data_IF_770399074633
#
_entry.id   IF_770399074633
#
_cell.length_a   1.000
_cell.length_b   1.000
_cell.length_c   1.000
_cell.angle_alpha   90.00
_cell.angle_beta   90.00
_cell.angle_gamma   90.00
#
_symmetry.space_group_name_H-M   'P 1'
#
loop_
_entity.id
_entity.type
_entity.pdbx_description
1 polymer ?
#
# COMPACT_ATOMS: atom_id res chain seq x y z
N UNK A 1 22.41 8.74 -6.64
CA UNK A 1 21.12 8.34 -6.13
C UNK A 1 21.22 6.87 -4.99
N UNK A 2 21.09 6.74 -4.42
CA UNK A 2 20.99 5.51 -3.48
C UNK A 2 19.56 4.84 -4.45
N UNK A 3 19.38 3.76 -5.28
CA UNK A 3 19.08 3.22 -5.60
C UNK A 3 17.62 2.24 -4.63
N UNK A 4 16.79 2.37 -4.99
CA UNK A 4 15.47 1.65 -4.27
C UNK A 4 15.76 0.43 -4.68
N UNK A 5 16.67 -0.76 -4.17
CA UNK A 5 16.29 -2.11 -4.40
C UNK A 5 15.12 -2.68 -3.87
N UNK A 6 13.82 -2.18 -3.96
CA UNK A 6 12.66 -2.79 -3.46
C UNK A 6 12.11 -4.00 -4.48
N UNK A 7 11.54 -4.88 -4.62
CA UNK A 7 11.09 -5.65 -5.47
C UNK A 7 9.43 -5.43 -5.52
N UNK A 8 8.87 -5.59 -6.68
CA UNK A 8 7.18 -5.24 -6.60
C UNK A 8 6.66 -5.97 -6.15
N UNK A 9 5.12 -5.03 -5.69
CA UNK A 9 4.48 -5.67 -4.63
C UNK A 9 3.61 -6.72 -5.46
N UNK A 10 3.58 -8.05 -5.17
CA UNK A 10 2.85 -8.76 -5.74
C UNK A 10 1.02 -9.09 -4.93
N UNK A 11 -0.04 -8.78 -6.53
CA UNK A 11 -1.42 -8.74 -5.78
C UNK A 11 -1.72 -10.29 -5.10
N UNK A 12 -1.13 -10.84 -5.45
CA UNK A 12 -1.19 -12.16 -4.40
C UNK A 12 -0.58 -12.24 -2.89
N UNK A 13 0.21 -11.32 -2.70
CA UNK A 13 0.41 -11.17 -1.47
C UNK A 13 -0.76 -11.19 -0.64
N UNK A 14 -0.39 -11.64 0.88
CA UNK A 14 -1.42 -11.55 2.13
C UNK A 14 -0.85 -10.40 2.77
N UNK A 15 -1.79 -9.66 3.60
CA UNK A 15 -1.85 -8.81 4.31
C UNK A 15 -0.60 -8.46 4.82
N UNK A 16 0.07 -9.90 6.02
CA UNK A 16 1.60 -9.49 6.16
C UNK A 16 2.29 -9.24 4.77
N UNK A 17 2.38 -9.96 4.00
CA UNK A 17 3.97 -9.82 2.94
C UNK A 17 3.59 -8.24 2.46
N UNK A 18 2.14 -7.78 2.93
CA UNK A 18 2.20 -6.13 2.40
C UNK A 18 2.11 -5.15 3.21
N UNK A 19 2.92 -5.53 4.79
CA UNK A 19 2.88 -4.59 5.44
C UNK A 19 4.10 -4.71 5.57
N UNK A 20 5.07 -5.87 5.61
CA UNK A 20 6.18 -5.85 5.62
C UNK A 20 6.91 -5.24 4.61
N UNK A 21 6.34 -5.03 2.76
CA UNK A 21 6.84 -4.68 2.06
C UNK A 21 6.72 -3.09 2.24
N UNK A 22 5.64 -2.64 2.81
CA UNK A 22 5.28 -0.97 3.54
C UNK A 22 6.28 -0.48 4.44
N UNK A 23 6.84 -1.91 5.64
CA UNK A 23 7.87 -1.09 6.93
C UNK A 23 8.93 -0.91 5.99
N UNK A 24 9.73 -2.30 4.59
CA UNK A 24 10.59 -1.76 4.47
C UNK A 24 11.08 -0.46 3.31
N UNK A 25 9.99 -0.23 2.74
CA UNK A 25 9.63 0.90 1.85
C UNK A 25 9.91 2.52 3.09
N UNK A 26 9.28 2.16 4.20
CA UNK A 26 9.72 3.48 5.24
C UNK A 26 10.92 3.28 5.59
N UNK A 27 11.56 2.56 6.17
CA UNK A 27 12.86 2.44 6.51
C UNK A 27 14.02 2.86 5.51
N UNK A 28 13.69 2.48 3.91
CA UNK A 28 14.52 3.23 2.60
C UNK A 28 14.11 4.86 2.94
N UNK A 29 13.01 5.22 2.91
CA UNK A 29 12.55 6.76 3.52
C UNK A 29 13.16 7.04 4.53
N UNK A 30 13.56 6.62 5.60
CA UNK A 30 14.54 7.54 6.51
C UNK A 30 15.90 7.33 6.12
N UNK A 31 16.37 6.48 5.58
CA UNK A 31 17.62 6.23 5.10
C UNK A 31 18.15 7.58 4.01
N UNK A 32 16.87 8.28 3.35
CA UNK A 32 16.91 9.31 2.40
C UNK A 32 16.54 10.48 3.29
N UNK A 33 17.83 11.46 4.02
CA UNK A 33 17.89 12.61 3.87
C UNK A 33 16.91 13.25 3.06
N UNK A 34 16.05 14.42 3.35
CA UNK A 34 15.61 15.24 2.20
C UNK A 34 14.62 14.99 1.39
N UNK A 35 13.93 13.85 1.68
CA UNK A 35 12.72 12.95 1.05
C UNK A 35 11.22 14.22 1.86
N UNK A 36 11.06 14.91 0.94
CA UNK A 36 9.45 15.28 1.59
C UNK A 36 8.40 14.12 1.06
N UNK A 37 7.75 14.86 1.41
CA UNK A 37 5.70 13.94 1.84
C UNK A 37 5.51 13.37 -0.44
N UNK A 38 5.51 14.77 -1.06
CA UNK A 38 5.34 14.73 -2.25
C UNK A 38 6.12 13.42 -3.29
N UNK A 39 7.68 14.06 -2.88
CA UNK A 39 8.76 12.51 -3.87
C UNK A 39 8.35 11.20 -3.08
N UNK A 40 8.26 11.34 -1.40
CA UNK A 40 7.75 10.02 -1.25
C UNK A 40 6.72 9.09 -1.80
N UNK A 41 5.44 10.09 -1.82
CA UNK A 41 4.39 9.57 -2.43
C UNK A 41 5.02 9.06 -3.96
N UNK A 42 5.28 10.00 -4.87
CA UNK A 42 6.09 9.48 -6.33
C UNK A 42 7.03 8.30 -6.40
N UNK A 43 8.03 8.64 -5.38
CA UNK A 43 8.95 7.49 -5.22
C UNK A 43 8.16 5.57 -4.96
N UNK A 44 7.29 5.98 -3.77
CA UNK A 44 6.06 5.00 -3.77
C UNK A 44 5.17 4.50 -4.92
N UNK A 45 4.72 5.35 -5.78
CA UNK A 45 4.13 4.76 -7.21
C UNK A 45 5.23 4.06 -8.17
N UNK A 46 6.32 4.93 -7.92
CA UNK A 46 7.03 4.31 -9.58
C UNK A 46 7.79 2.96 -8.61
N UNK A 47 8.02 2.31 -7.29
CA UNK A 47 8.81 1.02 -6.87
C UNK A 47 7.63 0.03 -6.32
N UNK A 48 6.18 0.56 -6.16
CA UNK A 48 5.22 -0.41 -5.93
C UNK A 48 4.92 -1.31 -6.74
N UNK A 49 5.53 -1.34 -8.25
CA UNK A 49 5.02 -2.33 -9.44
C UNK A 49 3.88 -1.94 -10.00
N UNK A 50 3.89 -2.02 -10.97
CA UNK A 50 2.28 -2.20 -12.43
C UNK A 50 0.76 -2.51 -11.95
N UNK A 51 1.04 -3.74 -10.97
CA UNK A 51 -0.16 -4.29 -10.77
C UNK A 51 -1.17 -3.56 -9.36
N UNK A 52 0.09 -3.18 -8.26
CA UNK A 52 0.18 -2.57 -7.13
C UNK A 52 -0.52 -1.18 -7.88
N UNK A 53 -0.24 -0.65 -8.25
CA UNK A 53 -0.31 0.79 -8.82
C UNK A 53 -1.89 0.66 -9.89
N UNK A 54 -2.15 -0.27 -10.72
CA UNK A 54 -3.13 -0.55 -11.47
C UNK A 54 -4.43 -0.64 -10.36
N UNK A 55 -4.46 -1.28 -9.18
CA UNK A 55 -5.02 -1.67 -8.49
C UNK A 55 -5.53 0.32 -7.82
N UNK A 56 -4.39 0.69 -6.84
CA UNK A 56 -4.60 1.95 -6.56
C UNK A 56 -5.17 2.62 -7.13
N UNK A 57 -5.30 3.01 -8.65
CA UNK A 57 -5.70 3.59 -9.63
C UNK A 57 -6.88 3.32 -9.46
N UNK A 58 -7.60 2.15 -9.01
CA UNK A 58 -8.61 1.61 -9.35
C UNK A 58 -9.53 1.92 -7.99
N UNK A 59 -9.27 2.02 -6.74
CA UNK A 59 -9.35 2.50 -5.48
C UNK A 59 -9.16 4.30 -5.11
N UNK A 60 -8.84 4.44 -5.63
CA UNK A 60 -8.48 6.28 -5.89
C UNK A 60 -9.38 6.89 -6.35
N UNK A 61 -10.22 6.47 -7.38
CA UNK A 61 -11.14 7.17 -8.24
C UNK A 61 -12.33 7.75 -7.33
N UNK A 62 -12.61 9.04 -7.38
CA UNK A 62 -12.03 9.70 -8.35
C UNK A 62 -10.76 10.54 -8.75
N UNK A 63 -10.57 10.48 -7.56
CA UNK A 63 -9.29 11.25 -7.44
C UNK A 63 -7.84 10.78 -7.96
N UNK A 64 -6.90 11.62 -8.41
CA UNK A 64 -5.57 11.22 -9.10
C UNK A 64 -4.57 10.72 -8.07
N UNK A 65 -3.95 9.95 -8.13
CA UNK A 65 -2.82 9.05 -7.14
C UNK A 65 -1.81 9.85 -7.07
N UNK A 66 -1.55 11.21 -7.75
CA UNK A 66 -0.32 11.91 -7.88
C UNK A 66 -0.93 12.94 -6.48
N UNK A 67 -2.21 13.45 -6.42
CA UNK A 67 -2.71 14.26 -5.35
C UNK A 67 -2.99 13.65 -3.89
N UNK A 68 -2.79 12.14 -3.88
CA UNK A 68 -3.30 11.71 -2.74
C UNK A 68 -1.64 11.63 -2.00
N UNK A 69 -1.96 11.68 -0.64
CA UNK A 69 -0.38 11.38 0.26
C UNK A 69 0.06 10.05 0.09
N UNK A 70 1.18 9.73 0.52
CA UNK A 70 1.70 8.36 0.76
C UNK A 70 0.36 7.85 1.84
N UNK A 71 0.44 8.32 3.17
CA UNK A 71 -0.57 8.00 4.36
C UNK A 71 -1.76 7.08 4.04
N UNK A 72 -2.37 7.86 2.76
CA UNK A 72 -3.51 7.94 2.31
C UNK A 72 -3.94 7.25 1.28
N UNK A 73 -2.65 6.55 0.62
CA UNK A 73 -2.20 5.24 0.00
C UNK A 73 -1.68 3.95 0.32
N UNK A 74 -1.01 4.27 1.24
CA UNK A 74 -1.11 3.15 2.45
C UNK A 74 -2.36 2.40 3.14
N UNK A 75 -3.16 3.45 3.66
CA UNK A 75 -4.06 3.21 4.23
C UNK A 75 -5.52 2.89 3.16
N UNK A 76 -5.53 3.22 1.65
CA UNK A 76 -6.40 2.53 0.94
C UNK A 76 -6.14 0.86 0.30
N UNK A 77 -4.60 0.90 0.36
CA UNK A 77 -4.00 -0.33 0.15
C UNK A 77 -4.22 -1.49 1.46
N UNK A 78 -3.97 -0.77 2.45
CA UNK A 78 -4.40 -2.17 3.76
C UNK A 78 -6.11 -2.18 3.85
N UNK A 79 -6.54 -1.25 3.66
CA UNK A 79 -8.16 -1.39 3.63
C UNK A 79 -8.60 -2.39 3.03
N UNK A 80 -8.05 -2.66 1.30
CA UNK A 80 -8.79 -3.78 0.82
C UNK A 80 -8.01 -5.04 0.92
N UNK A 81 -7.04 -5.20 1.62
CA UNK A 81 -6.46 -6.07 2.25
C UNK A 81 -7.28 -6.90 3.71
N UNK A 82 -7.47 -5.74 4.25
CA UNK A 82 -8.66 -6.18 5.31
C UNK A 82 -9.95 -6.13 4.88
N UNK A 83 -10.93 -7.00 4.48
CA UNK A 83 -12.00 -6.87 4.12
C UNK A 83 -12.64 -6.73 5.84
N UNK A 84 -13.51 -5.34 5.62
CA UNK A 84 -14.07 -4.82 7.15
C UNK A 84 -14.71 -6.17 7.57
N UNK A 85 -14.25 -6.39 8.69
CA UNK A 85 -14.59 -7.25 9.83
C UNK A 85 -15.89 -8.12 9.11
N UNK A 86 -15.22 -9.54 8.52
CA UNK A 86 -16.85 -10.57 8.25
C UNK A 86 -17.26 -10.61 9.81
N UNK A 87 -18.24 -9.85 10.49
CA UNK A 87 -18.77 -9.90 11.49
C UNK A 87 -20.16 -11.25 11.21
N UNK A 88 -19.64 -11.95 10.59
CA UNK A 88 -20.27 -13.24 10.16
C UNK A 88 -19.53 -14.98 10.64
N UNK A 89 -18.69 -14.76 11.76
CA UNK A 89 -18.67 -16.19 12.55
C UNK A 89 -19.46 -15.28 13.95
N UNK A 90 -20.18 -15.86 14.56
CA UNK A 90 -20.67 -16.72 14.95
C UNK A 90 -22.33 -17.09 15.08
N UNK A 91 -23.14 -17.13 14.35
CA UNK A 91 -24.66 -17.11 14.44
C UNK A 91 -25.20 -18.35 13.38
N UNK A 92 -25.10 -19.67 14.14
CA UNK A 92 -25.43 -20.44 13.21
C UNK A 92 -25.44 -21.82 14.61
N UNK A 93 -26.24 -21.71 15.87
CA UNK A 93 -26.27 -22.62 16.80
C UNK A 93 -27.62 -23.63 16.14
N UNK A 94 -27.44 -24.62 15.04
CA UNK A 94 -28.33 -25.68 14.41
C UNK A 94 -28.66 -26.05 15.49
N UNK A 95 -30.03 -25.90 15.80
CA UNK A 95 -30.81 -26.80 17.06
C UNK A 95 -31.27 -28.35 16.68
#
# INVERSE_FOLDING_TARGET
MASCNLENLNMHASAREVEDYLERFEIWCITWKGLDGERKTAYFLTVIGKDAYSLLKNLALPDSLISLSYESLKTLLLKHLQPANFEAAERAKFH
#
